data_IF_251204700711
#
_entry.id   IF_251204700711
#
_cell.length_a   1.000
_cell.length_b   1.000
_cell.length_c   1.000
_cell.angle_alpha   90.00
_cell.angle_beta   90.00
_cell.angle_gamma   90.00
#
_symmetry.space_group_name_H-M   'P 1'
#
loop_
_entity.id
_entity.type
_entity.pdbx_description
1 polymer ?
#
# COMPACT_ATOMS: atom_id res chain seq x y z
N UNK A 1 4.97 7.29 24.19
CA UNK A 1 6.18 6.97 24.80
C UNK A 1 7.14 5.80 24.60
N UNK A 2 5.58 4.74 23.99
CA UNK A 2 6.24 3.19 23.87
C UNK A 2 7.26 3.13 22.48
N UNK A 3 6.81 4.07 21.39
CA UNK A 3 7.71 3.89 20.34
C UNK A 3 8.99 4.30 20.31
N UNK A 4 9.14 4.90 21.12
CA UNK A 4 10.69 6.29 21.15
C UNK A 4 11.27 4.93 21.79
N UNK A 5 11.27 4.14 22.38
CA UNK A 5 11.94 2.56 22.95
C UNK A 5 12.75 1.92 21.40
N UNK A 6 12.24 1.88 20.44
CA UNK A 6 11.97 0.84 19.08
C UNK A 6 13.86 1.56 18.37
N UNK A 7 13.74 2.99 18.94
CA UNK A 7 14.69 3.77 18.24
C UNK A 7 15.87 4.34 18.81
N UNK A 8 17.29 3.92 18.43
CA UNK A 8 18.24 4.27 19.05
C UNK A 8 18.36 6.36 18.66
N UNK A 9 18.35 6.58 20.74
CA UNK A 9 18.40 8.12 20.66
C UNK A 9 18.86 9.20 19.85
N UNK A 10 19.62 8.75 18.73
CA UNK A 10 20.08 10.24 17.64
C UNK A 10 19.77 9.73 16.40
N UNK A 11 18.92 8.98 15.96
CA UNK A 11 18.20 8.83 14.58
C UNK A 11 16.78 9.00 14.11
N UNK A 12 16.72 9.97 13.46
CA UNK A 12 15.44 10.40 12.56
C UNK A 12 14.33 9.17 12.35
N UNK A 13 13.31 8.73 13.39
CA UNK A 13 12.70 7.44 12.93
C UNK A 13 11.96 7.30 12.15
N UNK A 14 11.85 8.55 11.27
CA UNK A 14 10.83 8.89 9.58
C UNK A 14 12.09 7.79 8.44
N UNK A 15 13.37 8.44 9.05
CA UNK A 15 14.14 8.14 7.82
C UNK A 15 14.62 6.31 8.23
N UNK A 16 14.64 6.06 9.19
CA UNK A 16 15.07 4.70 9.38
C UNK A 16 14.17 3.97 8.41
N UNK A 17 12.66 3.95 9.35
CA UNK A 17 11.33 3.80 8.74
C UNK A 17 11.44 3.51 7.24
N UNK A 18 11.95 4.70 6.37
CA UNK A 18 11.60 4.67 5.11
C UNK A 18 12.77 3.46 4.52
N UNK A 19 13.53 3.69 5.28
CA UNK A 19 14.89 2.49 4.81
C UNK A 19 14.83 1.14 5.00
N UNK A 20 14.23 1.04 5.95
CA UNK A 20 13.23 -0.86 6.36
C UNK A 20 12.34 -0.93 5.28
N UNK A 21 11.54 0.16 5.11
CA UNK A 21 10.43 -0.15 4.29
C UNK A 21 10.76 -0.50 3.23
N UNK A 22 12.06 0.31 2.50
CA UNK A 22 12.29 0.10 1.25
C UNK A 22 12.53 -1.52 0.78
N UNK A 23 13.89 -1.79 1.95
CA UNK A 23 14.62 -3.10 1.88
C UNK A 23 13.44 -3.93 2.00
N UNK A 24 12.61 -4.16 2.89
CA UNK A 24 11.46 -5.45 3.04
C UNK A 24 10.61 -5.33 1.29
N UNK A 25 10.21 -4.14 1.22
CA UNK A 25 9.38 -3.86 0.04
C UNK A 25 10.04 -4.25 -1.53
N UNK A 26 11.47 -4.16 -1.53
CA UNK A 26 12.23 -4.61 -2.28
C UNK A 26 12.81 -5.91 -2.48
N UNK A 27 12.81 -7.03 -1.26
CA UNK A 27 13.11 -8.05 -1.01
C UNK A 27 11.35 -9.11 -1.36
N UNK A 28 10.16 -8.60 -0.96
CA UNK A 28 9.03 -9.23 -1.22
C UNK A 28 8.91 -8.93 -2.44
N UNK A 29 9.22 -7.89 -3.38
CA UNK A 29 8.93 -7.53 -5.13
C UNK A 29 10.12 -8.78 -5.50
N UNK A 30 11.54 -9.16 -5.19
CA UNK A 30 12.33 -10.06 -5.61
C UNK A 30 11.81 -11.57 -5.96
N UNK A 31 11.01 -11.21 -4.47
CA UNK A 31 10.77 -12.48 -3.82
C UNK A 31 9.25 -13.35 -5.11
N UNK A 32 8.49 -12.14 -4.89
CA UNK A 32 7.70 -12.51 -5.72
C UNK A 32 7.71 -12.99 -7.40
N UNK A 33 8.35 -12.36 -7.66
CA UNK A 33 8.94 -12.34 -8.98
C UNK A 33 9.93 -13.88 -9.21
N UNK A 34 10.07 -14.11 -8.02
CA UNK A 34 11.14 -15.44 -8.28
C UNK A 34 9.84 -16.98 -8.08
N UNK A 35 9.20 -16.79 -6.96
CA UNK A 35 7.92 -17.55 -6.49
C UNK A 35 6.66 -17.85 -7.87
N UNK A 36 6.41 -16.71 -7.90
CA UNK A 36 5.52 -16.75 -9.62
C UNK A 36 6.42 -16.71 -10.92
N UNK A 37 7.56 -16.87 -10.98
CA UNK A 37 8.29 -16.90 -11.90
C UNK A 37 8.56 -18.37 -12.62
N UNK A 38 8.87 -18.78 -13.93
CA UNK A 38 8.96 -20.06 -14.18
C UNK A 38 9.47 -21.23 -13.95
N UNK A 39 10.00 -20.90 -12.67
CA UNK A 39 11.22 -22.30 -12.12
C UNK A 39 10.18 -22.96 -11.01
N UNK A 40 9.08 -21.87 -10.81
CA UNK A 40 8.28 -22.62 -9.16
C UNK A 40 6.65 -22.34 -9.41
N UNK A 41 6.51 -21.60 -10.84
CA UNK A 41 4.61 -21.67 -11.28
C UNK A 41 3.79 -21.41 -10.05
N UNK A 42 4.12 -20.64 -9.32
CA UNK A 42 3.15 -20.51 -8.12
C UNK A 42 2.20 -19.37 -7.98
N UNK A 43 1.50 -19.10 -8.91
CA UNK A 43 0.93 -18.06 -9.78
C UNK A 43 -0.39 -17.59 -8.82
N UNK A 44 -0.70 -17.71 -7.84
CA UNK A 44 -1.89 -17.61 -6.64
C UNK A 44 -1.78 -16.09 -5.75
N UNK A 45 -1.16 -14.67 -6.31
CA UNK A 45 -0.85 -13.84 -5.61
C UNK A 45 -1.76 -13.19 -4.62
N UNK A 46 -3.28 -13.45 -4.88
CA UNK A 46 -4.01 -13.08 -4.14
C UNK A 46 -4.54 -13.80 -3.01
N UNK A 47 -4.01 -14.85 -3.35
CA UNK A 47 -4.55 -16.25 -2.20
C UNK A 47 -3.01 -16.26 -1.49
N UNK A 48 -2.18 -16.14 -2.02
CA UNK A 48 -0.92 -15.96 -1.35
C UNK A 48 -0.47 -14.52 -0.02
N UNK A 49 -1.39 -13.64 -0.63
CA UNK A 49 -1.29 -12.13 -0.04
C UNK A 49 -2.44 -12.75 1.28
N UNK A 50 -3.47 -13.17 1.01
CA UNK A 50 -4.67 -13.61 2.13
C UNK A 50 -3.54 -14.27 3.31
N UNK A 51 -2.67 -15.39 3.04
CA UNK A 51 -2.21 -15.86 3.89
C UNK A 51 -1.11 -15.29 4.74
N UNK A 52 0.17 -14.21 3.79
CA UNK A 52 0.52 -12.90 4.55
C UNK A 52 0.02 -12.47 5.57
N UNK A 53 -1.46 -12.16 5.11
CA UNK A 53 -1.99 -11.18 6.08
C UNK A 53 -2.69 -12.06 7.52
N UNK A 54 -2.69 -13.33 7.32
CA UNK A 54 -2.76 -14.30 8.40
C UNK A 54 -1.42 -14.58 8.95
N UNK A 55 -0.34 -14.34 8.79
CA UNK A 55 0.88 -14.24 9.19
C UNK A 55 0.88 -13.19 10.33
N UNK A 56 0.86 -11.85 9.43
CA UNK A 56 0.74 -10.48 10.07
C UNK A 56 -0.02 -10.60 11.42
N UNK A 57 -1.42 -11.05 11.13
CA UNK A 57 -2.19 -11.28 12.42
C UNK A 57 -1.35 -11.76 13.57
N UNK A 58 -0.77 -13.25 13.53
CA UNK A 58 -0.19 -14.19 14.52
C UNK A 58 1.22 -13.25 14.83
N UNK A 59 2.09 -12.86 13.86
CA UNK A 59 3.45 -11.90 14.71
C UNK A 59 2.92 -11.08 15.44
N UNK A 60 1.90 -9.85 14.87
CA UNK A 60 1.09 -8.94 15.91
C UNK A 60 1.08 -9.48 16.50
N UNK A 61 0.18 -10.48 17.26
CA UNK A 61 -0.18 -10.88 18.08
C UNK A 61 0.51 -11.97 19.25
N UNK A 62 1.55 -12.19 18.31
CA UNK A 62 3.03 -12.62 19.08
C UNK A 62 3.84 -11.50 19.66
N UNK A 63 3.71 -10.45 18.99
CA UNK A 63 4.36 -9.38 19.53
C UNK A 63 3.92 -8.34 20.90
N UNK A 64 2.52 -8.35 20.48
CA UNK A 64 1.63 -7.83 21.83
C UNK A 64 1.95 -8.89 22.73
N UNK A 65 1.85 -10.26 22.87
CA UNK A 65 1.88 -11.31 24.39
C UNK A 65 3.36 -11.00 24.54
N UNK A 66 4.32 -10.92 23.79
CA UNK A 66 5.82 -10.88 24.31
C UNK A 66 6.44 -9.69 24.93
N UNK A 67 5.70 -8.51 24.39
CA UNK A 67 5.68 -7.43 24.72
C UNK A 67 4.92 -6.64 25.49
N UNK A 68 4.15 -6.42 27.07
CA UNK A 68 3.29 -5.57 27.15
C UNK A 68 3.58 -4.22 27.17
N UNK A 69 4.68 -3.30 27.25
CA UNK A 69 5.06 -2.18 27.07
C UNK A 69 4.30 -1.39 25.76
N UNK A 70 3.52 -2.47 25.28
CA UNK A 70 2.69 -2.06 23.44
C UNK A 70 1.39 -2.39 23.93
N UNK A 71 1.26 -2.58 24.84
CA UNK A 71 -0.41 -2.79 25.31
C UNK A 71 -0.69 -1.43 25.51
N UNK A 72 -1.62 -1.03 25.48
CA UNK A 72 -2.53 0.09 25.95
C UNK A 72 -2.62 0.40 27.07
N UNK A 73 -1.99 1.67 27.67
CA UNK A 73 -2.13 2.07 28.59
C UNK A 73 -3.25 2.07 29.65
N UNK A 74 -4.04 1.32 30.43
CA UNK A 74 -4.66 1.59 31.35
C UNK A 74 -6.07 0.71 30.79
N UNK A 75 -5.93 -0.76 31.01
CA UNK A 75 -7.01 -1.64 31.91
C UNK A 75 -6.00 -2.66 32.77
N UNK A 76 -6.72 -3.07 33.25
CA UNK A 76 -5.81 -3.82 34.37
C UNK A 76 -6.55 -5.63 34.08
N UNK A 77 -7.01 -5.25 33.09
CA UNK A 77 -7.58 -6.85 32.25
C UNK A 77 -7.01 -6.76 30.86
N UNK A 78 -7.07 -8.11 30.19
CA UNK A 78 -6.50 -8.44 29.08
C UNK A 78 -7.88 -7.55 28.11
N UNK A 79 -7.98 -6.82 28.14
CA UNK A 79 -9.13 -6.40 26.88
C UNK A 79 -8.55 -5.71 25.52
N UNK A 80 -8.27 -6.70 24.94
CA UNK A 80 -8.09 -6.76 23.29
C UNK A 80 -9.31 -6.95 22.44
N UNK A 81 -10.35 -7.17 23.78
CA UNK A 81 -11.52 -6.75 23.08
C UNK A 81 -12.24 -5.30 22.79
N UNK A 82 -11.64 -5.11 21.04
CA UNK A 82 -12.61 -3.58 20.50
C UNK A 82 -14.46 -3.89 20.34
N UNK A 83 -14.93 -3.13 21.03
CA UNK A 83 -16.32 -3.20 20.95
C UNK A 83 -17.08 -3.94 19.29
N UNK A 84 -17.65 -4.60 18.70
CA UNK A 84 -18.30 -5.16 17.74
C UNK A 84 -18.66 -3.68 16.32
N UNK A 85 -19.03 -2.81 17.48
CA UNK A 85 -19.64 -1.61 16.70
C UNK A 85 -18.66 -0.77 15.87
N UNK A 86 -17.79 -0.68 16.78
CA UNK A 86 -16.62 0.16 17.04
C UNK A 86 -15.13 -0.68 15.44
N UNK A 87 -15.60 -1.78 15.56
CA UNK A 87 -14.40 -2.79 14.69
C UNK A 87 -15.42 -2.76 13.06
N UNK A 88 -16.51 -2.81 13.21
CA UNK A 88 -16.70 -2.58 12.02
C UNK A 88 -17.26 -1.24 11.28
N UNK A 89 -16.98 -0.37 12.24
CA UNK A 89 -17.25 1.38 11.83
C UNK A 89 -15.83 1.93 11.42
N UNK A 90 -14.89 1.23 11.94
CA UNK A 90 -13.52 2.04 11.86
C UNK A 90 -12.15 0.69 11.23
N UNK A 91 -12.88 -0.29 11.96
CA UNK A 91 -11.74 -1.17 11.29
C UNK A 91 -11.93 -1.85 9.68
N UNK A 92 -13.13 -1.82 9.74
CA UNK A 92 -13.51 -3.09 8.88
C UNK A 92 -13.39 -1.96 7.25
N UNK A 93 -14.18 -0.81 7.32
CA UNK A 93 -13.91 -0.21 5.89
C UNK A 93 -12.71 0.14 5.90
N UNK A 94 -11.24 0.02 6.43
CA UNK A 94 -9.97 0.17 6.15
C UNK A 94 -9.27 -1.13 5.51
N UNK A 95 -9.78 -2.39 6.29
CA UNK A 95 -9.62 -3.57 5.79
C UNK A 95 -10.51 -4.17 4.15
N UNK A 96 -11.39 -3.81 3.96
CA UNK A 96 -12.33 -4.06 2.75
C UNK A 96 -11.21 -2.52 1.51
N UNK A 97 -11.37 -1.47 1.94
CA UNK A 97 -10.35 -1.05 1.16
C UNK A 97 -9.26 -1.41 0.74
N UNK A 98 -8.35 -1.80 1.31
CA UNK A 98 -7.17 -2.68 1.36
C UNK A 98 -6.99 -4.33 0.35
N UNK A 99 -8.15 -5.01 1.08
CA UNK A 99 -8.68 -5.78 0.12
C UNK A 99 -8.74 -5.39 -0.97
N UNK A 100 -9.67 -4.85 -1.58
CA UNK A 100 -10.41 -4.02 -2.61
C UNK A 100 -9.16 -3.81 -3.84
N UNK A 101 -8.21 -3.31 -2.84
CA UNK A 101 -6.88 -2.37 -3.55
C UNK A 101 -6.04 -3.52 -4.56
N UNK A 102 -5.82 -4.79 -3.36
CA UNK A 102 -5.20 -5.31 -4.10
C UNK A 102 -5.80 -6.78 -4.83
N UNK A 103 -6.99 -6.84 -4.28
CA UNK A 103 -7.41 -7.80 -5.21
C UNK A 103 -7.89 -7.47 -6.47
N UNK A 104 -8.27 -6.53 -6.37
CA UNK A 104 -8.35 -5.33 -7.99
C UNK A 104 -7.75 -5.49 -8.42
N UNK A 105 -6.23 -4.39 -8.12
CA UNK A 105 -4.82 -4.79 -9.12
C UNK A 105 -4.35 -5.77 -9.81
N UNK A 106 -4.43 -7.09 -8.41
CA UNK A 106 -3.44 -8.15 -8.99
C UNK A 106 -4.89 -9.06 -9.91
N UNK A 107 -6.33 -8.40 -9.87
CA UNK A 107 -6.60 -9.12 -11.06
C UNK A 107 -6.64 -8.53 -12.50
N UNK A 108 -6.28 -7.04 -12.69
CA UNK A 108 -6.10 -6.89 -13.49
C UNK A 108 -5.01 -7.22 -14.57
N UNK A 109 -4.00 -7.83 -14.19
CA UNK A 109 -2.91 -8.22 -14.67
C UNK A 109 -3.21 -9.78 -15.67
N UNK A 110 -4.40 -9.99 -15.66
CA UNK A 110 -5.13 -11.00 -16.59
C UNK A 110 -5.40 -10.16 -17.98
N UNK A 111 -5.58 -8.72 -17.69
CA UNK A 111 -6.20 -8.16 -18.87
C UNK A 111 -5.03 -7.07 -19.59
N UNK A 112 -4.43 -6.55 -18.82
CA UNK A 112 -3.10 -5.63 -18.96
C UNK A 112 -1.94 -6.07 -18.62
N UNK A 113 -0.71 -5.44 -19.14
CA UNK A 113 0.53 -5.43 -18.89
C UNK A 113 1.17 -4.69 -17.47
N UNK A 114 1.90 -5.42 -17.07
CA UNK A 114 2.47 -4.54 -15.86
C UNK A 114 3.10 -3.08 -16.07
N UNK A 115 3.17 -2.83 -17.05
CA UNK A 115 3.22 -1.30 -17.14
C UNK A 115 2.30 -0.48 -17.72
N UNK A 116 1.53 -1.07 -18.06
CA UNK A 116 0.16 -0.31 -18.44
C UNK A 116 -0.82 -0.31 -16.86
N UNK A 117 -0.67 -1.45 -15.99
CA UNK A 117 -1.31 -1.14 -14.65
C UNK A 117 -0.08 -0.35 -13.72
N UNK A 118 1.01 -0.17 -13.57
CA UNK A 118 2.12 0.94 -13.39
C UNK A 118 1.52 2.29 -13.30
N UNK A 119 1.66 2.30 -14.97
CA UNK A 119 1.32 3.52 -15.32
C UNK A 119 -0.22 4.40 -14.73
N UNK A 120 -1.64 3.50 -14.77
CA UNK A 120 -2.39 3.85 -14.12
C UNK A 120 -2.75 4.04 -12.87
N UNK A 121 -2.15 2.97 -12.44
CA UNK A 121 -2.07 2.50 -10.67
C UNK A 121 -1.32 4.12 -9.92
N UNK A 122 -0.20 4.48 -10.73
CA UNK A 122 0.80 5.74 -10.27
C UNK A 122 -0.54 7.07 -9.74
N UNK A 123 -1.87 6.88 -10.69
CA UNK A 123 -2.46 7.77 -10.07
C UNK A 123 -3.34 7.73 -9.14
N UNK A 124 -3.20 6.43 -8.14
CA UNK A 124 -3.86 6.29 -6.72
C UNK A 124 -3.53 7.75 -5.98
N UNK A 125 -2.21 8.72 -6.13
CA UNK A 125 -1.74 9.70 -4.95
C UNK A 125 -2.74 10.64 -5.45
N UNK A 126 -3.30 10.59 -6.23
CA UNK A 126 -4.85 11.96 -6.49
C UNK A 126 -5.71 11.85 -5.65
N UNK A 127 -6.23 10.03 -5.75
CA UNK A 127 -6.88 9.61 -4.81
C UNK A 127 -6.87 9.57 -3.15
N UNK A 128 -5.52 9.12 -2.61
CA UNK A 128 -5.09 9.78 -1.87
C UNK A 128 -5.08 10.99 -0.76
N UNK A 129 -4.81 11.90 -1.94
CA UNK A 129 -5.13 13.30 -1.92
C UNK A 129 -6.81 13.78 -1.75
N UNK A 130 -7.43 13.20 -2.73
CA UNK A 130 -8.99 13.17 -2.36
C UNK A 130 -9.49 12.99 -1.51
N UNK A 131 -8.94 11.77 -0.39
CA UNK A 131 -9.16 11.20 0.09
C UNK A 131 -8.91 12.06 2.08
N UNK A 132 -7.67 12.33 1.73
CA UNK A 132 -6.81 13.21 2.97
C UNK A 132 -7.64 14.61 2.93
N UNK A 133 -7.91 15.37 1.62
CA UNK A 133 -9.10 16.26 2.09
C UNK A 133 -10.55 16.21 2.68
N UNK A 134 -11.20 15.00 1.95
CA UNK A 134 -12.25 14.65 2.34
C UNK A 134 -12.51 14.20 3.46
N UNK A 135 -11.76 13.55 3.97
CA UNK A 135 -11.21 13.28 5.75
C UNK A 135 -11.05 14.19 6.75
N UNK A 136 -10.60 15.34 5.96
CA UNK A 136 -9.82 16.80 6.84
C UNK A 136 -8.88 16.36 7.41
N UNK A 137 -7.97 15.58 6.68
CA UNK A 137 -6.10 15.31 7.01
C UNK A 137 -5.43 16.49 5.83
N UNK A 138 -6.11 16.82 5.09
CA UNK A 138 -5.43 18.35 4.34
C UNK A 138 -6.25 18.86 3.70
N UNK A 139 -5.92 20.20 3.16
CA UNK A 139 -6.75 21.35 3.02
C UNK A 139 -6.82 21.50 1.33
N UNK A 140 -7.77 21.96 0.87
CA UNK A 140 -7.84 22.21 -0.20
C UNK A 140 -7.30 23.43 -0.93
N UNK A 141 -6.91 22.78 -2.20
CA UNK A 141 -5.91 24.50 -3.12
C UNK A 141 -6.78 23.71 -4.12
N UNK A 142 -7.00 24.61 -4.95
CA UNK A 142 -7.54 25.18 -6.58
C UNK A 142 -6.68 24.24 -7.70
N UNK A 143 -5.75 24.15 -7.45
CA UNK A 143 -4.70 23.86 -7.88
C UNK A 143 -4.60 21.98 -8.15
N UNK A 144 -4.99 21.50 -6.78
CA UNK A 144 -4.68 20.09 -6.81
C UNK A 144 -6.48 19.75 -7.93
N UNK A 145 -7.05 20.07 -7.93
CA UNK A 145 -7.88 20.19 -8.53
C UNK A 145 -7.52 19.98 -10.53
N UNK A 146 -6.94 20.75 -10.75
CA UNK A 146 -6.19 20.90 -11.97
C UNK A 146 -4.88 19.63 -12.01
N UNK A 147 -4.38 19.20 -10.99
CA UNK A 147 -3.57 17.95 -11.49
C UNK A 147 -4.21 16.99 -11.20
N UNK A 148 -5.23 16.57 -10.97
CA UNK A 148 -6.08 15.62 -10.85
C UNK A 148 -6.87 15.63 -12.59
N UNK A 149 -7.44 16.30 -12.95
CA UNK A 149 -7.64 16.78 -14.53
C UNK A 149 -6.23 16.85 -15.59
N UNK A 150 -5.37 17.06 -15.03
CA UNK A 150 -3.95 16.43 -16.66
C UNK A 150 -3.50 14.91 -15.91
N UNK A 151 -4.05 14.36 -14.41
CA UNK A 151 -3.32 13.13 -14.44
C UNK A 151 -4.57 11.78 -15.13
N UNK A 152 -6.34 12.43 -14.97
CA UNK A 152 -7.36 11.92 -15.52
C UNK A 152 -6.75 11.85 -17.05
N UNK A 153 -6.41 13.13 -17.77
CA UNK A 153 -6.08 13.52 -19.13
C UNK A 153 -5.12 12.42 -19.49
N UNK A 154 -4.09 12.37 -18.86
CA UNK A 154 -2.95 11.15 -19.37
C UNK A 154 -3.65 9.73 -19.50
N UNK A 155 -4.14 9.30 -18.23
CA UNK A 155 -4.96 7.86 -18.35
C UNK A 155 -5.54 7.75 -19.21
N UNK A 156 -6.52 8.61 -20.09
CA UNK A 156 -7.41 8.79 -21.43
C UNK A 156 -6.88 8.95 -22.36
N UNK A 157 -5.37 9.49 -22.22
CA UNK A 157 -4.57 9.25 -23.59
C UNK A 157 -3.82 8.19 -23.95
N UNK A 158 -3.33 7.30 -22.88
CA UNK A 158 -3.32 6.21 -22.94
C UNK A 158 -4.06 5.00 -23.41
N UNK A 159 -5.17 5.67 -23.42
CA UNK A 159 -6.69 4.42 -23.15
C UNK A 159 -6.59 4.63 -24.84
N UNK A 160 -6.32 5.85 -25.47
CA UNK A 160 -6.77 6.15 -26.76
C UNK A 160 -5.80 5.75 -27.17
N UNK A 161 -4.09 5.87 -27.13
CA UNK A 161 -2.98 6.28 -28.08
C UNK A 161 -2.75 4.06 -28.11
N UNK A 162 -3.13 3.62 -27.14
CA UNK A 162 -2.79 2.19 -27.71
C UNK A 162 -3.56 1.44 -28.72
N UNK A 163 -3.83 1.71 -29.87
CA UNK A 163 -4.52 1.32 -31.18
C UNK A 163 -3.79 0.82 -32.12
N UNK A 164 -2.44 0.32 -31.86
CA UNK A 164 -1.42 0.51 -32.81
C UNK A 164 -0.75 -0.78 -32.55
N UNK A 165 -1.11 -2.21 -33.09
CA UNK A 165 0.23 -3.03 -33.49
C UNK A 165 0.22 -4.26 -32.95
N UNK A 166 -0.97 -4.84 -31.98
CA UNK A 166 -0.43 -6.76 -31.74
C UNK A 166 -2.30 -6.88 -31.69
N UNK A 167 -2.11 -7.85 -32.95
CA UNK A 167 -3.34 -8.25 -33.46
C UNK A 167 -3.67 -9.37 -32.59
N UNK A 168 -4.37 -9.28 -31.26
CA UNK A 168 -5.00 -10.36 -30.99
C UNK A 168 -6.32 -10.27 -29.52
N UNK A 169 -5.80 -8.86 -28.90
CA UNK A 169 -5.94 -8.14 -27.78
C UNK A 169 -7.31 -7.70 -27.87
N UNK A 170 -9.04 -7.94 -27.84
CA UNK A 170 -10.23 -7.12 -27.79
C UNK A 170 -10.50 -5.84 -27.13
N UNK A 171 -10.14 -4.70 -27.38
CA UNK A 171 -10.58 -3.37 -26.97
C UNK A 171 -10.96 -3.31 -25.48
N UNK A 172 -12.10 -4.74 -25.69
CA UNK A 172 -12.81 -4.91 -24.13
C UNK A 172 -11.79 -5.02 -23.08
N UNK A 173 -11.30 -6.15 -23.12
CA UNK A 173 -9.81 -6.46 -22.42
C UNK A 173 -9.61 -5.41 -21.17
N UNK A 174 -8.75 -4.69 -22.02
CA UNK A 174 -8.24 -3.66 -21.89
C UNK A 174 -8.81 -2.44 -21.35
N UNK A 175 -9.94 -1.84 -21.77
CA UNK A 175 -10.92 -1.19 -20.32
C UNK A 175 -11.30 -1.57 -19.44
N UNK A 176 -11.91 -3.26 -19.10
CA UNK A 176 -11.29 -4.03 -17.68
C UNK A 176 -10.30 -3.73 -16.97
N UNK A 177 -9.39 -3.85 -17.85
CA UNK A 177 -8.05 -4.20 -16.85
C UNK A 177 -8.14 -2.60 -16.46
N UNK A 178 -7.91 -1.30 -17.09
CA UNK A 178 -8.05 -0.52 -16.87
C UNK A 178 -8.93 -0.06 -15.22
N UNK A 179 -10.51 -0.26 -15.64
CA UNK A 179 -11.02 0.03 -14.94
C UNK A 179 -10.72 -0.71 -14.10
N UNK A 180 -10.16 -2.00 -13.50
CA UNK A 180 -9.88 -2.56 -12.55
C UNK A 180 -8.71 -1.84 -11.55
N UNK A 181 -7.88 -1.28 -12.17
CA UNK A 181 -7.18 -0.72 -11.91
C UNK A 181 -7.00 0.71 -11.39
N UNK A 182 -8.19 1.46 -11.59
CA UNK A 182 -8.62 2.94 -11.41
C UNK A 182 -9.30 2.59 -10.46
N UNK A 183 -10.39 1.50 -9.78
CA UNK A 183 -10.97 1.15 -8.71
C UNK A 183 -9.94 0.41 -8.02
N UNK A 184 -8.96 -0.05 -8.01
CA UNK A 184 -7.67 -1.13 -7.13
C UNK A 184 -7.26 1.09 -6.73
N UNK A 185 -6.86 1.97 -7.43
CA UNK A 185 -6.20 3.15 -7.27
C UNK A 185 -6.64 4.09 -6.43
N UNK A 186 -8.88 3.83 -6.93
CA UNK A 186 -9.28 4.88 -5.37
C UNK A 186 -9.13 4.08 -4.29
N UNK A 187 -9.43 2.40 -3.85
CA UNK A 187 -9.43 1.57 -3.03
C UNK A 187 -7.86 2.28 -2.40
N UNK A 188 -7.25 2.36 -3.23
CA UNK A 188 -5.62 2.32 -2.23
C UNK A 188 -5.72 3.53 -1.23
N UNK A 189 -6.37 4.84 -2.29
CA UNK A 189 -6.05 6.36 -1.16
C UNK A 189 -7.29 6.27 -0.56
N UNK A 190 -7.93 5.45 -0.36
CA UNK A 190 -9.09 5.36 0.52
C UNK A 190 -8.36 4.44 2.02
N UNK A 191 -7.64 3.50 1.64
CA UNK A 191 -6.88 2.90 2.46
C UNK A 191 -5.75 3.94 3.23
N UNK A 192 -4.86 4.46 2.36
CA UNK A 192 -4.10 4.93 3.02
C UNK A 192 -4.92 6.48 4.18
N UNK A 193 -5.92 6.90 3.83
CA UNK A 193 -6.37 8.13 4.36
C UNK A 193 -6.87 7.47 5.61
N UNK A 194 -7.66 6.05 5.68
CA UNK A 194 -8.20 5.67 6.71
C UNK A 194 -7.06 5.66 7.50
N UNK A 195 -6.46 4.75 7.23
CA UNK A 195 -5.00 4.00 8.08
C UNK A 195 -4.55 5.19 8.54
N UNK A 196 -4.01 6.51 8.44
CA UNK A 196 -3.61 7.65 8.82
C UNK A 196 -4.79 8.05 9.90
N UNK A 197 -5.43 8.37 9.67
CA UNK A 197 -7.18 8.32 10.41
C UNK A 197 -7.03 7.08 11.75
N UNK A 198 -6.66 6.31 11.49
CA UNK A 198 -6.61 5.18 12.85
C UNK A 198 -5.33 5.02 13.30
N UNK A 199 -4.11 5.60 12.84
CA UNK A 199 -2.97 5.97 13.72
C UNK A 199 -3.30 7.13 14.60
N UNK A 200 -3.51 8.17 14.05
CA UNK A 200 -3.48 9.64 14.62
C UNK A 200 -4.65 10.11 15.62
N UNK A 201 -5.90 9.00 15.44
CA UNK A 201 -6.92 9.93 16.09
C UNK A 201 -7.76 8.86 16.79
N UNK A 202 -7.57 7.58 16.62
CA UNK A 202 -8.14 6.50 17.46
C UNK A 202 -6.90 6.21 18.59
N UNK A 203 -7.37 6.05 19.80
CA UNK A 203 -6.78 5.98 20.98
C UNK A 203 -6.25 4.68 20.83
N UNK A 204 -7.13 3.28 20.70
CA UNK A 204 -7.21 1.64 20.56
C UNK A 204 -6.32 1.21 19.22
N UNK A 205 -5.91 2.48 18.20
CA UNK A 205 -4.80 2.03 17.22
C UNK A 205 -3.73 2.86 17.01
N UNK A 206 -3.63 3.68 18.19
CA UNK A 206 -1.80 4.27 18.22
C UNK A 206 -0.77 3.84 17.78
N UNK A 207 -0.85 2.71 18.25
CA UNK A 207 0.15 1.45 17.79
C UNK A 207 -0.03 0.76 16.47
N UNK A 208 0.88 0.70 15.62
CA UNK A 208 1.44 0.15 14.67
C UNK A 208 0.76 -1.14 14.57
N UNK A 209 1.91 -1.82 15.67
CA UNK A 209 1.56 -3.36 15.48
C UNK A 209 0.34 -3.63 16.31
N UNK A 210 -0.83 -2.70 16.72
CA UNK A 210 -1.97 -3.22 17.40
C UNK A 210 -2.73 -2.69 16.47
N UNK A 211 -2.45 -2.13 15.59
CA UNK A 211 -3.34 -1.79 14.46
C UNK A 211 -3.31 -2.93 13.49
N UNK A 212 -2.22 -3.54 13.26
CA UNK A 212 -1.91 -4.51 12.17
C UNK A 212 -2.98 -5.50 12.69
N UNK A 213 -2.59 -5.74 13.73
CA UNK A 213 -3.42 -6.88 14.68
C UNK A 213 -4.71 -6.57 14.98
N UNK A 214 -5.70 -5.62 14.69
CA UNK A 214 -6.82 -5.49 14.39
C UNK A 214 -7.26 -5.96 12.70
N UNK A 215 -6.55 -4.92 11.51
CA UNK A 215 -6.58 -4.94 10.40
C UNK A 215 -6.55 -6.38 9.61
N UNK A 216 -5.51 -7.22 9.79
CA UNK A 216 -5.21 -8.07 9.17
C UNK A 216 -6.02 -9.10 9.20
N UNK A 217 -6.96 -9.39 9.94
CA UNK A 217 -7.55 -10.84 9.97
C UNK A 217 -9.29 -10.55 8.80
N UNK A 218 -9.86 -9.04 9.09
CA UNK A 218 -10.62 -8.91 8.05
C UNK A 218 -9.89 -8.60 6.78
N UNK A 219 -8.54 -8.35 6.34
CA UNK A 219 -8.62 -7.89 5.35
C UNK A 219 -8.02 -9.66 4.78
N UNK A 220 -7.12 -10.16 5.37
CA UNK A 220 -7.19 -11.92 5.08
C UNK A 220 -8.26 -12.36 4.35
N UNK A 221 -9.35 -11.96 5.65
CA UNK A 221 -10.76 -12.70 5.37
C UNK A 221 -11.14 -12.38 3.75
N UNK A 222 -11.44 -10.86 3.59
CA UNK A 222 -11.80 -10.38 2.05
C UNK A 222 -10.98 -11.02 1.18
N UNK A 223 -9.57 -10.77 1.21
CA UNK A 223 -8.66 -11.47 0.07
C UNK A 223 -8.39 -12.86 -0.07
N UNK A 224 -9.02 -13.49 0.85
CA UNK A 224 -9.06 -14.99 0.71
C UNK A 224 -10.45 -15.24 0.08
N UNK A 225 -11.50 -14.79 0.42
CA UNK A 225 -12.68 -15.30 -0.69
C UNK A 225 -12.57 -14.76 -2.04
N UNK A 226 -11.85 -13.45 -1.97
CA UNK A 226 -11.43 -13.09 -3.13
C UNK A 226 -10.77 -13.75 -4.25
N UNK A 227 -9.55 -14.12 -3.57
CA UNK A 227 -8.47 -15.16 -4.09
C UNK A 227 -9.41 -16.26 -4.66
N UNK A 228 -10.25 -17.31 -4.03
CA UNK A 228 -11.25 -18.22 -4.03
C UNK A 228 -11.77 -17.67 -5.13
N UNK A 229 -12.71 -16.92 -5.79
CA UNK A 229 -13.21 -16.42 -6.55
C UNK A 229 -12.23 -15.97 -7.92
N UNK A 230 -11.29 -15.59 -7.75
CA UNK A 230 -10.33 -14.95 -9.30
C UNK A 230 -9.45 -16.40 -9.28
N UNK A 231 -8.37 -17.06 -8.11
CA UNK A 231 -7.53 -17.96 -8.74
C UNK A 231 -8.10 -19.37 -8.25
N UNK A 232 -9.18 -19.71 -7.54
CA UNK A 232 -9.64 -21.34 -7.47
C UNK A 232 -9.04 -21.66 -6.34
N UNK A 233 -9.61 -22.15 -5.43
CA UNK A 233 -8.93 -22.68 -4.25
C UNK A 233 -8.48 -24.22 -4.34
N UNK A 234 -9.56 -24.84 -5.16
CA UNK A 234 -8.74 -26.17 -6.02
C UNK A 234 -7.61 -26.05 -6.86
N UNK A 235 -7.21 -25.17 -7.94
CA UNK A 235 -6.26 -25.00 -8.31
C UNK A 235 -4.74 -24.54 -7.84
N UNK A 236 -5.16 -24.01 -6.31
CA UNK A 236 -4.04 -23.23 -5.78
C UNK A 236 -3.55 -24.73 -4.81
N UNK A 237 -4.61 -25.85 -4.23
CA UNK A 237 -4.33 -26.81 -3.48
C UNK A 237 -3.81 -28.00 -4.23
N UNK A 238 -4.34 -28.29 -5.85
CA UNK A 238 -3.64 -28.94 -6.88
C UNK A 238 -2.50 -28.53 -7.29
N UNK A 239 -1.86 -27.38 -7.07
CA UNK A 239 -0.52 -26.41 -7.55
C UNK A 239 0.75 -27.81 -7.49
N UNK A 240 1.40 -27.59 -8.45
CA UNK A 240 2.77 -28.64 -8.59
C UNK A 240 3.29 -28.44 -7.46
N UNK A 241 3.77 -27.33 -6.76
CA UNK A 241 4.25 -27.22 -5.86
C UNK A 241 4.21 -28.48 -4.78
N UNK A 242 2.77 -28.11 -4.21
CA UNK A 242 3.00 -29.19 -2.96
C UNK A 242 3.17 -30.77 -3.12
N UNK A 243 3.57 -30.76 -4.65
CA UNK A 243 4.14 -32.19 -4.67
C UNK A 243 5.16 -32.25 -4.70
N UNK A 244 6.09 -31.44 -5.66
CA UNK A 244 7.86 -30.81 -5.86
C UNK A 244 7.94 -30.89 -4.78
N UNK A 245 7.95 -29.95 -3.79
CA UNK A 245 8.91 -28.80 -2.55
C UNK A 245 8.06 -29.98 -1.28
N UNK A 246 6.77 -30.32 -1.28
CA UNK A 246 6.00 -31.04 -0.47
C UNK A 246 5.56 -30.05 0.67
N UNK A 247 4.45 -30.35 1.42
CA UNK A 247 4.04 -29.68 2.67
C UNK A 247 4.47 -28.56 3.48
N UNK A 248 5.45 -29.13 3.89
CA UNK A 248 6.36 -28.10 4.90
C UNK A 248 7.17 -27.54 4.29
N UNK A 249 7.78 -27.60 3.15
CA UNK A 249 8.84 -26.47 2.84
C UNK A 249 7.64 -25.58 2.01
N UNK A 250 6.86 -26.04 1.04
CA UNK A 250 5.70 -25.26 0.53
C UNK A 250 4.99 -23.67 1.59
N UNK A 251 4.87 -24.37 2.95
CA UNK A 251 4.38 -23.72 4.26
C UNK A 251 5.42 -22.62 4.36
N UNK A 252 6.85 -23.25 4.86
CA UNK A 252 7.76 -21.75 4.54
C UNK A 252 7.97 -21.53 3.63
N UNK A 253 7.79 -21.39 1.97
CA UNK A 253 7.82 -20.15 1.49
C UNK A 253 6.51 -19.62 1.01
N UNK A 254 5.41 -19.74 1.90
CA UNK A 254 4.28 -19.00 2.04
C UNK A 254 4.38 -18.08 3.62
N UNK A 255 5.14 -18.69 4.17
CA UNK A 255 5.85 -17.88 5.42
C UNK A 255 6.38 -17.06 5.60
N UNK A 256 7.83 -16.91 5.09
CA UNK A 256 8.86 -16.28 4.76
C UNK A 256 8.56 -14.52 4.25
N UNK A 257 7.85 -14.32 2.80
CA UNK A 257 7.29 -13.73 2.53
C UNK A 257 6.29 -12.86 3.56
N UNK A 258 5.42 -13.40 4.25
CA UNK A 258 4.64 -13.32 5.32
C UNK A 258 5.71 -12.04 6.02
N UNK A 259 6.39 -12.75 6.53
CA UNK A 259 7.08 -12.10 7.44
C UNK A 259 7.96 -11.26 7.00
N UNK A 260 8.85 -10.82 5.84
CA UNK A 260 8.56 -9.45 5.31
C UNK A 260 7.78 -8.76 5.10
N UNK A 261 6.46 -8.74 4.77
CA UNK A 261 5.33 -8.19 4.59
C UNK A 261 4.78 -7.84 6.19
N UNK A 262 5.26 -8.48 7.35
CA UNK A 262 4.92 -7.46 8.46
C UNK A 262 6.07 -6.94 8.53
N UNK A 263 7.15 -7.06 8.11
CA UNK A 263 8.28 -6.25 8.81
C UNK A 263 8.25 -4.47 8.17
N UNK A 264 7.62 -4.64 6.68
CA UNK A 264 7.34 -3.83 5.54
C UNK A 264 6.15 -2.83 6.39
N UNK A 265 5.35 -3.70 6.45
CA UNK A 265 3.53 -3.02 7.27
C UNK A 265 4.08 -2.75 8.91
N UNK A 266 5.05 -3.31 9.01
CA UNK A 266 5.01 -2.41 10.24
C UNK A 266 6.18 -0.83 10.03
N UNK A 267 6.91 -0.93 9.51
CA UNK A 267 7.78 0.22 9.22
C UNK A 267 7.20 1.18 8.50
N UNK A 268 6.60 0.45 7.55
CA UNK A 268 5.42 1.77 6.69
C UNK A 268 4.44 2.43 7.94
N UNK A 269 3.73 1.83 8.76
CA UNK A 269 2.89 1.88 9.71
C UNK A 269 3.47 3.39 10.29
N UNK A 270 4.77 2.90 11.28
CA UNK A 270 5.36 3.67 11.90
C UNK A 270 5.74 4.97 11.04
N UNK A 271 6.08 4.71 9.88
CA UNK A 271 6.46 6.26 9.17
C UNK A 271 4.66 6.85 9.23
N UNK A 272 3.84 6.65 9.00
CA UNK A 272 2.49 6.75 9.11
C UNK A 272 2.27 7.92 10.33
N UNK A 273 2.80 7.12 11.91
CA UNK A 273 2.47 7.74 12.89
C UNK A 273 3.46 8.96 12.77
N UNK A 274 4.42 8.97 12.24
CA UNK A 274 5.67 10.50 12.35
C UNK A 274 5.54 11.41 10.96
N UNK A 275 4.98 10.75 10.08
CA UNK A 275 4.80 11.39 9.05
C UNK A 275 3.55 11.90 8.59
N UNK A 276 3.68 12.84 7.33
CA UNK A 276 1.94 12.84 7.15
C UNK A 276 1.70 12.00 5.45
N UNK A 277 0.64 11.81 5.24
CA UNK A 277 0.44 11.36 3.76
C UNK A 277 0.96 11.62 2.63
N UNK A 278 1.38 13.20 2.99
CA UNK A 278 2.40 13.38 1.48
C UNK A 278 3.98 12.96 2.21
N UNK A 279 4.37 12.62 2.63
CA UNK A 279 5.64 12.42 2.78
C UNK A 279 5.69 10.76 2.70
N UNK A 280 4.79 10.61 3.01
CA UNK A 280 4.45 9.06 2.62
C UNK A 280 4.28 8.68 1.27
N UNK A 281 3.43 9.14 0.98
CA UNK A 281 3.49 9.28 -1.02
C UNK A 281 4.71 10.01 -1.65
N UNK A 282 5.48 10.62 -1.06
CA UNK A 282 7.20 11.07 -1.94
C UNK A 282 7.92 9.56 -1.42
N UNK A 283 8.02 9.21 -0.56
CA UNK A 283 8.24 7.90 0.06
C UNK A 283 8.10 7.31 -1.27
N UNK A 284 6.82 6.69 -1.08
CA UNK A 284 6.21 5.80 -2.40
C UNK A 284 6.87 5.41 -3.69
N UNK A 285 6.81 7.41 -4.55
CA UNK A 285 7.18 6.65 -5.43
C UNK A 285 8.95 6.11 -5.68
N UNK A 286 9.93 7.27 -4.45
CA UNK A 286 11.02 6.84 -4.31
C UNK A 286 11.00 4.95 -4.46
N UNK A 287 10.69 4.81 -3.61
CA UNK A 287 10.33 2.97 -3.59
C UNK A 287 10.03 2.44 -4.56
N UNK A 288 8.61 2.80 -5.45
CA UNK A 288 8.58 2.19 -6.78
C UNK A 288 9.42 2.48 -7.65
N UNK A 289 9.47 3.63 -8.00
CA UNK A 289 11.12 3.65 -8.72
C UNK A 289 12.38 2.92 -8.36
N UNK A 290 12.86 2.64 -7.56
CA UNK A 290 13.72 1.40 -6.91
C UNK A 290 13.56 0.14 -7.68
N UNK A 291 12.15 0.01 -7.18
CA UNK A 291 11.81 -1.23 -7.57
C UNK A 291 11.58 -1.69 -8.77
N UNK A 292 11.47 -0.73 -9.80
CA UNK A 292 11.38 -0.70 -11.63
C UNK A 292 12.63 -0.75 -11.80
N UNK A 293 13.93 0.21 -11.45
CA UNK A 293 15.22 -0.09 -11.59
C UNK A 293 15.80 -2.09 -11.32
N UNK A 294 15.29 -2.26 -9.94
CA UNK A 294 15.83 -3.37 -9.72
C UNK A 294 15.00 -4.24 -10.30
N UNK A 295 13.86 -4.42 -10.88
CA UNK A 295 13.28 -5.51 -11.97
C UNK A 295 13.97 -5.28 -13.30
N UNK A 296 14.59 -4.52 -13.39
CA UNK A 296 15.59 -4.38 -15.10
C UNK A 296 16.91 -5.09 -14.47
N UNK A 297 17.66 -4.26 -13.72
CA UNK A 297 18.94 -5.01 -13.62
C UNK A 297 18.98 -6.45 -12.76
N UNK A 298 18.32 -6.65 -12.01
CA UNK A 298 18.05 -8.11 -11.51
C UNK A 298 17.65 -9.42 -12.90
N UNK A 299 16.57 -9.31 -13.60
CA UNK A 299 15.81 -9.19 -14.62
C UNK A 299 16.20 -9.59 -15.78
N UNK A 300 17.01 -8.38 -16.00
CA UNK A 300 16.51 -7.95 -17.86
C UNK A 300 15.53 -7.76 -18.55
N UNK A 301 14.51 -6.99 -17.25
CA UNK A 301 13.32 -6.42 -17.94
C UNK A 301 13.60 -5.28 -19.35
N UNK A 302 13.00 -5.61 -20.72
CA UNK A 302 13.07 -4.74 -21.27
C UNK A 302 12.13 -3.63 -20.97
N UNK A 303 12.69 -1.97 -21.20
CA UNK A 303 11.46 -1.24 -20.38
C UNK A 303 11.84 -0.26 -22.18
N UNK A 304 10.67 -0.80 -22.68
CA UNK A 304 10.45 0.20 -24.07
C UNK A 304 10.61 1.24 -24.01
N UNK A 305 11.26 2.05 -24.72
CA UNK A 305 11.29 3.49 -24.84
C UNK A 305 10.19 4.27 -24.40
N UNK A 306 8.73 3.97 -25.13
CA UNK A 306 7.90 4.85 -24.70
C UNK A 306 7.42 4.28 -23.15
N UNK A 307 7.29 3.17 -22.47
CA UNK A 307 7.44 3.05 -21.19
C UNK A 307 8.66 3.92 -20.38
N UNK A 308 9.85 4.26 -20.59
CA UNK A 308 10.41 4.67 -20.08
C UNK A 308 10.16 6.32 -20.10
N UNK A 309 9.83 6.81 -21.15
CA UNK A 309 9.09 8.09 -21.50
C UNK A 309 8.09 8.77 -20.58
N UNK A 310 7.22 7.80 -20.26
CA UNK A 310 5.86 7.79 -19.59
C UNK A 310 6.42 7.87 -17.96
N UNK A 311 7.17 7.15 -17.72
CA UNK A 311 7.75 6.51 -16.36
C UNK A 311 8.78 7.95 -15.87
N UNK A 312 9.27 9.11 -16.80
CA UNK A 312 9.89 9.83 -16.77
C UNK A 312 8.80 11.07 -16.24
N UNK A 313 7.86 11.36 -17.20
CA UNK A 313 6.66 12.74 -17.06
C UNK A 313 6.16 12.01 -15.68
N UNK A 314 5.73 11.02 -15.56
CA UNK A 314 4.70 10.61 -14.38
C UNK A 314 5.96 11.38 -12.63
N UNK A 315 6.98 11.04 -13.27
CA UNK A 315 7.99 11.14 -12.04
C UNK A 315 8.42 13.08 -11.57
N UNK A 316 8.34 13.46 -12.90
CA UNK A 316 8.34 14.79 -12.94
C UNK A 316 7.26 15.63 -11.76
N UNK A 317 5.72 15.15 -12.93
CA UNK A 317 4.70 15.67 -12.19
C UNK A 317 4.66 15.46 -10.70
N UNK A 318 4.82 14.62 -10.59
CA UNK A 318 4.39 13.71 -8.60
C UNK A 318 5.54 14.76 -7.90
N UNK A 319 7.28 15.00 -8.69
CA UNK A 319 7.89 15.47 -8.10
C UNK A 319 7.76 17.43 -7.53
N UNK A 320 7.27 17.64 -9.09
CA UNK A 320 6.84 18.85 -9.34
C UNK A 320 5.54 19.32 -8.24
N UNK A 321 4.72 18.57 -8.16
CA UNK A 321 3.58 18.34 -7.12
C UNK A 321 3.75 18.46 -5.56
N UNK A 322 5.12 17.58 -5.58
CA UNK A 322 5.65 17.42 -3.87
C UNK A 322 6.64 18.75 -3.20
N UNK A 323 7.15 19.17 -4.01
CA UNK A 323 8.23 20.27 -4.15
C UNK A 323 6.86 21.91 -3.86
N UNK A 324 6.16 21.84 -4.85
CA UNK A 324 5.77 22.95 -4.52
C UNK A 324 4.18 22.86 -3.42
N UNK A 325 3.85 21.63 -3.10
CA UNK A 325 3.21 21.87 -1.89
C UNK A 325 4.05 22.05 -0.40
N UNK A 326 4.91 21.70 -0.45
CA UNK A 326 6.46 21.73 0.36
C UNK A 326 6.53 22.84 0.86
N UNK A 327 6.26 23.56 -0.28
CA UNK A 327 7.07 25.21 -0.16
C UNK A 327 5.31 26.17 0.43
N UNK A 328 4.38 25.99 -0.31
CA UNK A 328 2.67 26.31 -0.06
C UNK A 328 2.71 26.00 1.75
N UNK A 329 3.17 24.53 2.22
CA UNK A 329 3.52 24.32 3.72
C UNK A 329 3.91 24.96 4.34
N UNK A 330 5.27 25.54 4.34
CA UNK A 330 5.95 26.38 4.74
C UNK A 330 5.51 27.82 4.66
N UNK A 331 4.69 28.10 3.90
CA UNK A 331 3.91 29.82 3.47
C UNK A 331 2.80 29.90 4.21
N UNK A 332 2.38 28.87 4.65
CA UNK A 332 0.77 28.93 5.29
C UNK A 332 1.28 29.64 6.65
N UNK A 333 0.66 30.48 7.51
CA UNK A 333 0.88 30.88 8.70
C UNK A 333 0.75 29.36 9.65
N UNK A 334 1.40 29.37 10.75
CA UNK A 334 1.10 28.35 11.87
C UNK A 334 0.48 28.78 12.37
N UNK A 335 -0.91 28.07 13.12
CA UNK A 335 -2.13 28.28 13.59
C UNK A 335 -2.02 28.81 14.96
N UNK A 336 -1.01 28.78 15.72
CA UNK A 336 -0.11 29.48 16.59
C UNK A 336 0.50 30.92 16.42
N UNK A 337 0.48 31.71 15.57
CA UNK A 337 0.73 32.85 14.83
C UNK A 337 -0.79 33.72 15.11
N UNK A 338 -1.82 32.74 14.77
CA UNK A 338 -3.43 33.93 14.53
C UNK A 338 -3.72 33.63 16.51
N UNK A 339 -3.34 32.60 17.17
CA UNK A 339 -3.45 32.64 18.32
C UNK A 339 -2.71 33.58 19.16
N UNK A 340 -1.45 34.33 18.91
CA UNK A 340 -0.63 35.11 18.95
C UNK A 340 -1.07 36.33 18.81
N UNK A 341 -1.80 36.90 17.49
CA UNK A 341 -2.43 37.96 17.37
C UNK A 341 -3.51 38.48 18.44
N UNK A 342 -4.87 37.45 17.98
CA UNK A 342 -5.87 37.63 18.70
C UNK A 342 -5.44 37.69 20.53
N UNK A 343 -4.55 37.26 20.77
CA UNK A 343 -4.35 37.99 22.30
C UNK A 343 -3.74 38.94 22.60
N UNK A 344 -3.30 39.68 21.70
CA UNK A 344 -2.57 41.17 21.78
C UNK A 344 -3.01 42.13 21.15
N UNK A 345 -4.32 42.26 20.84
CA UNK A 345 -5.66 43.00 20.43
C UNK A 345 -6.48 43.08 21.29
#
# INVERSE_FOLDING_TARGET
MALTHLFPANNNPIVFSILAWYLFSLSISLYNKWMFGPDLGFEFPVIITSLHQMVLFILSGSCLLLTPQFRLPNDSKLSYSMPWQMYARTILPCALASAADIGAGNSSFRFITLSLYTMVKSSSLVFVLLWGVAFKLETLSTRLVFIVAIMTGGVVMMVYGHDSKDSDNRPTHIFIGCSLVLISAVMSGLRWALTQLLLKRHTHTQNPILTIFYLSPAMSLALFITGGFLEGFGSFAASKVWELKGVPVTLCLLVIPGILAFLMTLSEFILLSYASLLTLSIAGIFKELLTILLGHLVFGDSLSLINGVGLLITLFDILWYNYYRLTESSTAPTLTDVELEEVNE
#
